data_IF_704683721986
#
_entry.id   IF_704683721986
#
_cell.length_a   1.000
_cell.length_b   1.000
_cell.length_c   1.000
_cell.angle_alpha   90.00
_cell.angle_beta   90.00
_cell.angle_gamma   90.00
#
_symmetry.space_group_name_H-M   'P 1'
#
loop_
_entity.id
_entity.type
_entity.pdbx_description
1 polymer ?
#
# COMPACT_ATOMS: atom_id res chain seq x y z
N UNK A 1 33.64 -33.32 -17.67
CA UNK A 1 32.19 -33.15 -16.48
C UNK A 1 32.91 -32.84 -15.30
N UNK A 2 33.96 -32.89 -14.34
CA UNK A 2 34.36 -32.39 -13.17
C UNK A 2 34.64 -30.55 -13.22
N UNK A 3 34.94 -29.94 -14.46
CA UNK A 3 35.10 -28.98 -14.49
C UNK A 3 34.04 -28.40 -14.01
N UNK A 4 32.88 -28.25 -15.08
CA UNK A 4 31.85 -27.52 -14.62
C UNK A 4 31.20 -27.70 -13.09
N UNK A 5 31.46 -29.12 -12.27
CA UNK A 5 30.60 -28.94 -10.83
C UNK A 5 31.07 -27.77 -10.21
N UNK A 6 32.59 -28.03 -10.14
CA UNK A 6 32.69 -26.98 -8.97
C UNK A 6 32.29 -25.33 -9.24
N UNK A 7 32.53 -24.63 -10.26
CA UNK A 7 31.64 -23.35 -10.85
C UNK A 7 29.95 -23.32 -9.66
N UNK A 8 29.12 -24.04 -10.51
CA UNK A 8 27.95 -24.40 -9.90
C UNK A 8 27.49 -24.70 -8.34
N UNK A 9 28.61 -25.47 -7.51
CA UNK A 9 28.53 -25.78 -6.62
C UNK A 9 28.79 -24.52 -5.72
N UNK A 10 30.26 -23.63 -6.03
CA UNK A 10 30.17 -22.47 -5.12
C UNK A 10 28.96 -21.52 -5.75
N UNK A 11 28.25 -21.11 -6.52
CA UNK A 11 27.54 -20.27 -6.53
C UNK A 11 25.83 -21.08 -6.07
N UNK A 12 25.55 -22.49 -5.92
CA UNK A 12 24.84 -23.47 -5.46
C UNK A 12 24.89 -22.57 -3.36
N UNK A 13 26.32 -22.96 -3.01
CA UNK A 13 26.34 -22.44 -1.79
C UNK A 13 26.16 -21.02 -1.53
N UNK A 14 26.71 -19.95 -2.22
CA UNK A 14 26.88 -18.52 -2.01
C UNK A 14 24.72 -18.35 -2.14
N UNK A 15 24.37 -19.02 -2.96
CA UNK A 15 22.34 -18.88 -2.99
C UNK A 15 21.72 -18.70 -1.71
N UNK A 16 22.67 -20.10 -1.66
CA UNK A 16 22.37 -20.69 0.16
C UNK A 16 22.70 -20.04 1.85
N UNK A 17 23.44 -19.39 1.46
CA UNK A 17 23.91 -18.18 2.16
C UNK A 17 23.64 -16.91 2.43
N UNK A 18 22.68 -16.43 0.98
CA UNK A 18 22.33 -15.46 1.14
C UNK A 18 20.91 -15.55 1.20
N UNK A 19 20.13 -16.61 1.07
CA UNK A 19 18.95 -17.06 1.68
C UNK A 19 18.75 -17.53 2.62
N UNK A 20 19.93 -17.57 3.79
CA UNK A 20 19.63 -17.73 5.00
C UNK A 20 20.62 -16.62 5.89
N UNK A 21 20.38 -15.13 5.22
CA UNK A 21 20.59 -14.02 5.20
C UNK A 21 22.03 -13.67 5.89
N UNK A 22 22.46 -14.67 5.66
CA UNK A 22 24.03 -14.59 5.76
C UNK A 22 25.12 -13.82 5.03
N UNK A 23 24.62 -13.21 4.16
CA UNK A 23 25.54 -12.96 2.92
C UNK A 23 24.55 -11.96 2.35
N UNK A 24 25.13 -10.89 1.88
CA UNK A 24 24.77 -9.51 1.53
C UNK A 24 26.14 -9.14 -0.09
N UNK A 25 26.50 -10.52 -0.75
CA UNK A 25 27.37 -10.11 -1.68
C UNK A 25 27.09 -10.66 -2.76
N UNK A 26 26.81 -10.40 -3.89
CA UNK A 26 26.68 -10.80 -4.99
C UNK A 26 27.62 -11.52 -5.81
N UNK A 27 26.91 -12.58 -6.60
CA UNK A 27 27.07 -13.52 -7.11
C UNK A 27 28.43 -13.43 -8.16
N UNK A 28 29.98 -13.97 -7.98
CA UNK A 28 30.70 -13.34 -8.64
C UNK A 28 31.56 -15.10 -9.88
N UNK A 29 30.99 -15.43 -10.46
CA UNK A 29 31.18 -16.70 -11.03
C UNK A 29 31.08 -16.68 -12.44
N UNK A 30 32.63 -16.32 -13.17
CA UNK A 30 32.67 -16.06 -14.46
C UNK A 30 33.52 -17.24 -15.09
N UNK A 31 33.67 -18.25 -14.37
CA UNK A 31 34.73 -19.43 -15.01
C UNK A 31 34.26 -19.54 -16.61
N UNK A 32 32.84 -19.31 -16.75
CA UNK A 32 32.36 -19.92 -17.75
C UNK A 32 31.19 -19.10 -18.29
N UNK A 33 30.97 -18.61 -19.68
CA UNK A 33 29.96 -17.33 -20.29
C UNK A 33 28.46 -17.88 -19.67
N UNK A 34 27.89 -18.88 -19.20
CA UNK A 34 26.84 -19.66 -18.89
C UNK A 34 27.06 -19.15 -17.63
N UNK A 35 27.99 -19.61 -16.49
CA UNK A 35 27.89 -19.51 -15.68
C UNK A 35 28.17 -17.36 -15.08
N UNK A 36 28.37 -16.73 -15.69
CA UNK A 36 28.85 -15.55 -15.71
C UNK A 36 26.99 -15.13 -16.33
N UNK A 37 26.25 -15.54 -17.04
CA UNK A 37 25.12 -15.35 -17.79
C UNK A 37 24.07 -15.61 -16.44
N UNK A 38 24.23 -16.80 -15.73
CA UNK A 38 23.26 -17.31 -14.35
C UNK A 38 23.98 -16.09 -13.18
N UNK A 39 25.18 -15.79 -13.21
CA UNK A 39 25.32 -14.77 -11.58
C UNK A 39 24.70 -13.46 -12.09
N UNK A 40 24.43 -12.77 -13.21
CA UNK A 40 24.33 -11.51 -13.55
C UNK A 40 22.81 -11.88 -13.66
N UNK A 41 21.98 -13.04 -13.90
CA UNK A 41 20.19 -12.98 -13.61
C UNK A 41 20.17 -12.67 -12.36
N UNK A 42 21.08 -13.82 -11.37
CA UNK A 42 20.79 -13.91 -10.08
C UNK A 42 20.82 -12.35 -9.44
N UNK A 43 21.76 -11.83 -9.75
CA UNK A 43 22.12 -10.19 -9.38
C UNK A 43 20.84 -9.57 -9.44
N UNK A 44 20.79 -9.32 -10.62
CA UNK A 44 19.54 -8.57 -11.00
C UNK A 44 18.28 -9.11 -10.70
N UNK A 45 17.98 -10.16 -9.90
CA UNK A 45 16.83 -10.76 -9.04
C UNK A 45 16.91 -10.48 -7.46
N UNK A 46 17.95 -10.36 -7.19
CA UNK A 46 18.61 -9.99 -5.73
C UNK A 46 18.31 -8.76 -5.43
N UNK A 47 18.97 -7.83 -6.02
CA UNK A 47 18.57 -5.90 -6.47
C UNK A 47 17.12 -5.74 -5.97
N UNK A 48 16.03 -6.72 -7.26
CA UNK A 48 14.71 -6.38 -6.81
C UNK A 48 14.52 -6.60 -5.38
N UNK A 49 14.60 -7.87 -4.95
CA UNK A 49 14.06 -8.29 -4.10
C UNK A 49 14.39 -7.55 -2.55
N UNK A 50 15.72 -6.91 -2.82
CA UNK A 50 16.27 -6.21 -1.54
C UNK A 50 15.29 -4.61 -1.77
N UNK A 51 15.02 -3.94 -2.77
CA UNK A 51 14.10 -3.27 -3.18
C UNK A 51 13.03 -3.14 -2.25
N UNK A 52 12.16 -4.89 -2.85
CA UNK A 52 11.18 -5.06 -2.44
C UNK A 52 11.17 -5.19 -0.68
N UNK A 53 11.95 -5.65 -0.88
CA UNK A 53 11.99 -5.84 1.19
C UNK A 53 11.95 -4.77 2.11
N UNK A 54 12.83 -3.67 1.59
CA UNK A 54 13.07 -2.51 1.60
C UNK A 54 11.46 -1.36 1.64
N UNK A 55 11.10 -2.01 0.79
CA UNK A 55 9.85 -1.20 1.31
C UNK A 55 8.81 -1.37 1.57
N UNK A 56 8.78 -2.74 1.89
CA UNK A 56 7.66 -3.62 2.34
C UNK A 56 7.99 -3.25 4.31
N UNK A 57 9.66 -3.13 4.67
CA UNK A 57 10.15 -2.63 6.02
C UNK A 57 9.57 -1.44 6.10
N UNK A 58 9.85 -0.17 5.21
CA UNK A 58 9.66 1.14 5.10
C UNK A 58 7.72 1.21 5.09
N UNK A 59 6.90 0.21 4.38
CA UNK A 59 5.40 0.01 4.49
C UNK A 59 5.09 0.18 6.00
N UNK A 60 5.89 -1.14 6.51
CA UNK A 60 5.34 -1.49 8.31
C UNK A 60 5.62 -0.49 9.07
N UNK A 61 6.38 0.21 8.60
CA UNK A 61 7.13 1.56 10.16
C UNK A 61 5.99 2.02 9.35
N UNK A 62 5.32 3.35 8.41
CA UNK A 62 4.89 4.25 8.24
C UNK A 62 3.43 3.87 8.38
N UNK A 63 2.93 2.75 8.42
CA UNK A 63 1.52 2.34 9.13
C UNK A 63 1.44 2.14 10.36
N UNK A 64 2.55 1.69 11.40
CA UNK A 64 2.68 1.07 12.69
C UNK A 64 2.41 2.99 12.97
N UNK A 65 3.46 3.79 12.77
CA UNK A 65 3.28 5.57 12.94
C UNK A 65 1.94 5.95 12.58
N UNK A 66 1.22 5.74 11.41
CA UNK A 66 0.20 6.26 11.13
C UNK A 66 -0.88 5.91 12.32
N UNK A 67 -0.97 4.56 12.53
CA UNK A 67 -2.09 4.00 13.62
C UNK A 67 -1.76 4.32 14.95
N UNK A 68 -0.05 4.38 15.35
CA UNK A 68 -0.04 4.74 16.66
C UNK A 68 -0.38 6.34 16.86
N UNK A 69 -0.84 7.07 16.30
CA UNK A 69 -1.12 9.07 16.74
C UNK A 69 -2.42 8.91 17.42
N UNK A 70 -3.24 8.42 16.31
CA UNK A 70 -4.58 8.29 16.71
C UNK A 70 -5.25 7.44 18.00
N UNK A 71 -4.51 6.35 18.21
CA UNK A 71 -4.93 5.43 19.41
C UNK A 71 -4.03 6.28 20.77
N UNK A 72 -3.14 6.82 20.15
CA UNK A 72 -2.39 7.65 21.67
C UNK A 72 -3.47 8.70 21.94
N UNK A 73 -3.71 9.35 20.81
CA UNK A 73 -4.80 10.44 20.91
C UNK A 73 -6.17 9.71 21.98
N UNK A 74 -6.65 9.42 21.50
CA UNK A 74 -7.94 8.40 21.89
C UNK A 74 -7.47 7.65 23.32
N UNK A 75 -6.09 7.23 23.80
CA UNK A 75 -6.00 7.06 25.30
C UNK A 75 -5.80 7.91 26.17
N UNK A 76 -5.07 9.38 25.40
CA UNK A 76 -5.14 10.62 26.61
C UNK A 76 -6.61 11.05 26.70
N UNK A 77 -7.76 10.77 25.68
CA UNK A 77 -9.08 11.29 26.21
C UNK A 77 -9.53 10.44 26.96
N UNK A 78 -9.76 9.08 26.45
CA UNK A 78 -9.94 8.38 28.40
C UNK A 78 -9.41 8.72 29.33
N UNK A 79 -7.96 8.37 29.43
CA UNK A 79 -7.22 8.87 30.71
C UNK A 79 -7.15 9.94 31.42
N UNK A 80 -7.68 10.98 30.60
CA UNK A 80 -8.36 12.80 30.75
C UNK A 80 -9.69 12.15 31.69
N UNK A 81 -10.43 11.60 30.85
CA UNK A 81 -11.98 11.17 31.26
C UNK A 81 -11.97 10.00 32.83
N UNK A 82 -10.89 9.37 32.84
CA UNK A 82 -10.82 8.42 34.14
C UNK A 82 -10.60 9.23 35.66
N UNK A 83 -9.33 10.45 34.82
CA UNK A 83 -9.14 10.88 36.29
C UNK A 83 -10.17 12.25 36.70
N UNK A 84 -11.08 12.71 35.93
CA UNK A 84 -12.07 13.32 36.57
C UNK A 84 -13.13 12.68 36.96
N UNK A 85 -13.37 12.10 37.67
CA UNK A 85 -14.54 10.67 37.94
C UNK A 85 -15.86 11.88 38.52
N UNK A 86 -15.84 13.33 38.82
CA UNK A 86 -17.02 14.42 38.86
C UNK A 86 -17.04 15.08 37.81
N UNK A 87 -16.56 14.77 36.62
CA UNK A 87 -16.75 16.51 35.38
C UNK A 87 -18.34 16.12 35.31
N UNK A 88 -18.67 17.26 34.96
CA UNK A 88 -20.28 17.47 34.30
C UNK A 88 -20.42 16.74 33.49
N UNK A 89 -21.53 15.91 33.39
CA UNK A 89 -21.92 15.10 31.89
C UNK A 89 -21.89 15.51 30.81
N UNK A 90 -21.89 16.94 30.74
CA UNK A 90 -21.66 17.82 29.34
C UNK A 90 -19.97 17.39 28.78
N UNK A 91 -19.12 17.24 29.94
CA UNK A 91 -18.02 17.64 29.52
C UNK A 91 -17.88 16.04 29.01
N UNK A 92 -18.28 14.72 29.92
CA UNK A 92 -18.35 13.59 29.42
C UNK A 92 -18.89 13.31 27.61
N UNK A 93 -19.72 13.99 27.51
CA UNK A 93 -20.11 14.03 26.21
C UNK A 93 -19.31 14.29 25.04
N UNK A 94 -18.46 15.72 25.55
CA UNK A 94 -17.65 15.95 24.60
C UNK A 94 -16.54 15.41 23.99
N UNK A 95 -16.26 15.01 25.08
CA UNK A 95 -14.98 13.54 25.28
C UNK A 95 -15.80 12.17 24.34
N UNK A 96 -16.78 12.02 24.23
CA UNK A 96 -17.04 10.92 23.73
C UNK A 96 -17.44 10.74 22.21
N UNK A 97 -17.61 12.52 22.34
CA UNK A 97 -17.91 12.76 20.62
C UNK A 97 -16.36 12.98 20.29
N UNK A 98 -15.60 13.44 21.03
CA UNK A 98 -13.87 13.25 19.92
C UNK A 98 -13.36 12.28 19.98
N UNK A 99 -13.48 11.17 20.98
CA UNK A 99 -13.28 9.77 20.50
C UNK A 99 -13.65 9.19 20.08
N UNK A 100 -15.22 9.38 19.38
CA UNK A 100 -15.98 8.78 18.11
C UNK A 100 -15.39 9.06 16.94
N UNK A 101 -14.63 10.78 16.68
CA UNK A 101 -14.36 11.17 15.57
C UNK A 101 -13.10 10.67 15.27
N UNK A 102 -12.32 10.38 16.70
CA UNK A 102 -10.89 9.66 16.14
C UNK A 102 -10.95 8.22 15.75
N UNK A 103 -11.96 7.19 16.45
CA UNK A 103 -12.20 6.25 16.10
C UNK A 103 -12.41 6.46 14.37
N UNK A 104 -13.55 7.25 13.96
CA UNK A 104 -14.11 7.11 12.79
C UNK A 104 -12.70 7.42 11.86
N UNK A 105 -11.55 8.28 11.81
CA UNK A 105 -10.31 8.82 11.48
C UNK A 105 -9.61 7.52 11.38
N UNK A 106 -9.25 6.66 12.44
CA UNK A 106 -8.33 5.34 12.25
C UNK A 106 -9.32 4.25 10.93
N UNK A 107 -10.40 4.47 11.59
CA UNK A 107 -10.75 3.43 10.75
C UNK A 107 -10.92 3.35 9.17
N UNK A 108 -10.85 4.65 8.95
CA UNK A 108 -10.52 5.53 7.17
C UNK A 108 -9.36 4.70 6.71
N UNK A 109 -8.05 5.32 7.94
CA UNK A 109 -6.91 5.01 7.47
C UNK A 109 -6.27 3.64 7.32
N UNK A 110 -7.59 2.54 8.12
CA UNK A 110 -7.31 0.96 7.78
C UNK A 110 -7.42 0.62 6.80
N UNK A 111 -8.84 1.18 6.45
CA UNK A 111 -9.73 1.34 4.86
C UNK A 111 -8.81 1.65 3.67
N UNK A 112 -8.20 2.51 3.77
CA UNK A 112 -7.71 3.58 3.04
C UNK A 112 -6.14 2.62 2.64
N UNK A 113 -5.41 1.93 3.77
CA UNK A 113 -4.40 0.79 3.90
C UNK A 113 -4.71 -0.38 3.17
N UNK A 114 -6.19 -1.05 3.63
CA UNK A 114 -6.23 -2.50 3.07
C UNK A 114 -6.80 -2.35 1.50
N UNK A 115 -7.15 -1.46 0.94
CA UNK A 115 -7.01 -1.24 -0.31
C UNK A 115 -5.95 -0.97 -1.16
N UNK A 116 -5.02 -0.33 -0.74
CA UNK A 116 -3.87 -0.29 -1.08
C UNK A 116 -3.26 -1.33 -1.34
N UNK A 117 -3.09 -2.65 -0.11
CA UNK A 117 -3.22 -3.65 -0.44
C UNK A 117 -3.65 -4.68 -1.16
N UNK A 118 -4.86 -4.54 -1.46
CA UNK A 118 -5.65 -5.27 -2.53
C UNK A 118 -5.22 -4.79 -4.16
N UNK A 119 -4.60 -3.70 -3.92
CA UNK A 119 -4.02 -3.18 -5.54
C UNK A 119 -3.08 -3.73 -5.59
N UNK A 120 -2.35 -3.47 -4.59
CA UNK A 120 -0.84 -4.16 -5.02
C UNK A 120 -0.84 -5.66 -5.55
N UNK A 121 -1.78 -6.59 -4.84
CA UNK A 121 -2.42 -7.93 -5.25
C UNK A 121 -3.22 -8.20 -6.57
N UNK A 122 -3.86 -7.03 -7.03
CA UNK A 122 -4.57 -7.36 -8.17
C UNK A 122 -3.71 -6.93 -9.92
N UNK A 123 -2.32 -6.45 -9.43
CA UNK A 123 -1.82 -6.32 -10.72
C UNK A 123 -1.48 -7.02 -11.60
N UNK A 124 -2.21 -8.27 -11.35
CA UNK A 124 -2.28 -9.20 -12.28
C UNK A 124 -3.59 -9.44 -12.93
N UNK A 125 -4.62 -9.13 -12.56
CA UNK A 125 -6.07 -9.32 -12.98
C UNK A 125 -7.06 -7.99 -13.34
N UNK A 126 -6.23 -7.47 -14.10
CA UNK A 126 -7.07 -6.41 -14.99
C UNK A 126 -8.40 -6.73 -15.82
N UNK A 127 -9.80 -6.40 -15.22
CA UNK A 127 -11.07 -6.48 -15.93
C UNK A 127 -11.12 -5.33 -17.18
N UNK A 128 -9.71 -4.95 -18.00
CA UNK A 128 -10.36 -4.20 -18.98
C UNK A 128 -11.78 -4.29 -20.31
N UNK A 129 -11.86 -3.03 -20.23
CA UNK A 129 -13.00 -3.01 -21.00
C UNK A 129 -13.28 -2.21 -21.73
N UNK A 130 -14.13 -1.58 -22.65
CA UNK A 130 -14.24 -0.63 -23.70
C UNK A 130 -15.09 -0.15 -22.96
N UNK A 131 -14.87 1.31 -22.34
CA UNK A 131 -15.76 2.07 -21.74
C UNK A 131 -16.17 3.36 -22.01
N UNK A 132 -17.46 4.42 -22.09
CA UNK A 132 -17.44 5.32 -22.20
C UNK A 132 -16.91 6.61 -21.15
N UNK A 133 -16.19 6.98 -21.16
CA UNK A 133 -15.64 8.10 -20.24
C UNK A 133 -16.57 8.92 -19.47
N UNK A 134 -17.36 9.12 -20.17
CA UNK A 134 -17.96 10.39 -19.93
C UNK A 134 -19.44 9.49 -18.98
N UNK A 135 -19.80 8.60 -19.63
CA UNK A 135 -21.12 8.09 -18.71
C UNK A 135 -20.16 7.77 -17.42
N UNK A 136 -19.59 7.43 -17.39
CA UNK A 136 -18.15 7.17 -16.36
C UNK A 136 -18.20 8.05 -15.29
N UNK A 137 -17.45 9.56 -16.06
CA UNK A 137 -17.85 10.62 -14.98
C UNK A 137 -19.22 11.41 -14.44
N UNK A 138 -20.55 10.97 -15.59
CA UNK A 138 -21.43 11.33 -15.00
C UNK A 138 -22.13 10.55 -13.55
N UNK A 139 -21.81 9.20 -14.07
CA UNK A 139 -22.24 8.57 -12.38
C UNK A 139 -21.74 8.90 -11.29
N UNK A 140 -20.18 8.88 -11.63
CA UNK A 140 -19.31 9.59 -10.02
C UNK A 140 -20.17 10.94 -10.13
N UNK A 141 -20.21 11.75 -10.29
CA UNK A 141 -20.85 12.93 -10.54
C UNK A 141 -21.78 13.02 -9.50
N UNK A 142 -22.94 11.96 -10.20
CA UNK A 142 -24.39 11.89 -9.58
C UNK A 142 -24.16 11.28 -8.25
N UNK A 143 -23.09 10.65 -8.02
CA UNK A 143 -22.82 9.90 -6.52
C UNK A 143 -22.17 11.32 -5.62
N UNK A 144 -21.62 12.17 -6.08
CA UNK A 144 -21.13 13.30 -5.70
C UNK A 144 -22.14 14.29 -5.43
N UNK A 145 -23.04 14.48 -5.94
CA UNK A 145 -23.65 15.66 -5.87
C UNK A 145 -24.18 15.73 -4.33
N UNK A 146 -24.79 15.20 -4.06
CA UNK A 146 -25.16 15.12 -2.25
C UNK A 146 -24.50 15.84 -1.62
N UNK A 147 -23.21 15.03 -1.68
CA UNK A 147 -21.98 16.09 -1.31
C UNK A 147 -21.82 17.39 -1.29
N UNK A 148 -21.86 17.52 -2.58
CA UNK A 148 -21.73 19.03 -3.05
C UNK A 148 -22.73 20.07 -2.97
N UNK A 149 -23.91 19.51 -2.39
CA UNK A 149 -24.74 20.11 -2.13
C UNK A 149 -25.13 20.80 -0.61
N UNK A 150 -24.51 19.67 -0.10
CA UNK A 150 -24.55 20.41 1.53
C UNK A 150 -23.38 21.11 1.57
N UNK A 151 -22.12 21.75 0.98
CA UNK A 151 -21.21 22.27 0.99
C UNK A 151 -21.36 23.58 0.01
N UNK A 152 -22.49 23.89 -0.93
CA UNK A 152 -22.76 24.62 -1.70
C UNK A 152 -21.79 24.70 -2.60
N UNK A 153 -21.01 23.62 -3.41
CA UNK A 153 -20.45 23.26 -4.43
C UNK A 153 -21.66 23.03 -5.73
N UNK A 154 -21.02 24.03 -6.80
CA UNK A 154 -22.20 23.27 -8.04
C UNK A 154 -21.52 22.30 -8.74
N UNK A 155 -21.53 21.11 -9.24
CA UNK A 155 -20.57 20.05 -10.11
C UNK A 155 -21.05 20.43 -11.81
N UNK A 156 -20.30 20.88 -12.09
CA UNK A 156 -20.91 21.13 -14.00
C UNK A 156 -19.77 20.33 -14.59
N UNK A 157 -20.27 19.70 -15.44
CA UNK A 157 -19.75 18.75 -15.91
C UNK A 157 -19.49 18.77 -17.71
N UNK A 158 -18.91 19.24 -18.20
CA UNK A 158 -19.13 19.70 -20.02
C UNK A 158 -17.63 18.40 -20.64
N UNK A 159 -18.70 18.20 -21.64
CA UNK A 159 -17.84 17.38 -22.32
C UNK A 159 -17.94 17.63 -24.15
N UNK A 160 -17.35 17.59 -24.57
CA UNK A 160 -17.23 18.54 -25.98
C UNK A 160 -17.60 16.95 -27.09
N UNK A 161 -17.03 16.09 -26.46
CA UNK A 161 -17.09 14.87 -27.10
C UNK A 161 -17.32 13.53 -26.60
N UNK A 162 -17.46 12.45 -27.52
CA UNK A 162 -17.33 11.20 -26.61
C UNK A 162 -16.33 10.35 -26.59
N UNK A 163 -15.58 9.97 -25.31
CA UNK A 163 -14.44 9.47 -25.20
C UNK A 163 -14.81 7.83 -24.97
N UNK A 164 -14.30 6.93 -25.70
CA UNK A 164 -14.09 5.71 -25.45
C UNK A 164 -12.13 5.03 -24.86
N UNK A 165 -12.36 4.40 -23.80
CA UNK A 165 -11.37 3.77 -23.21
C UNK A 165 -11.22 2.89 -22.89
N UNK A 166 -10.01 1.67 -22.83
CA UNK A 166 -9.95 0.51 -22.18
C UNK A 166 -9.37 0.54 -20.90
N UNK A 167 -10.27 0.52 -20.12
CA UNK A 167 -10.16 0.83 -18.53
C UNK A 167 -10.67 -0.23 -17.86
N UNK A 168 -10.39 -0.47 -16.53
CA UNK A 168 -10.83 -1.03 -15.41
C UNK A 168 -11.78 -0.36 -14.66
N UNK A 169 -13.42 -0.72 -14.21
CA UNK A 169 -13.77 0.50 -14.03
C UNK A 169 -14.06 0.63 -12.62
N UNK A 170 -13.35 -0.47 -12.12
CA UNK A 170 -13.57 -0.52 -10.41
C UNK A 170 -12.10 0.19 -10.11
N UNK A 171 -11.00 0.21 -10.70
CA UNK A 171 -9.85 0.85 -10.20
C UNK A 171 -9.55 2.34 -10.89
N UNK A 172 -10.17 2.88 -11.61
CA UNK A 172 -10.07 4.25 -11.93
C UNK A 172 -10.97 5.04 -10.63
#
# INVERSE_FOLDING_TARGET
GMLLVRPLKRMSQSIEEMAGGYGDNYLHENAYDETERISNAFNKLWDRYKVLDASREEFVANVSHELKTPLTSMKVLADSLLMQPDAPTEIYREFMGDLSEEIERENKIINDLLDLVKLDKKGANLNIKSQDVNELVERILKRLQPLAAKSNIELVFESFRPVTAEIDEVKI
#
